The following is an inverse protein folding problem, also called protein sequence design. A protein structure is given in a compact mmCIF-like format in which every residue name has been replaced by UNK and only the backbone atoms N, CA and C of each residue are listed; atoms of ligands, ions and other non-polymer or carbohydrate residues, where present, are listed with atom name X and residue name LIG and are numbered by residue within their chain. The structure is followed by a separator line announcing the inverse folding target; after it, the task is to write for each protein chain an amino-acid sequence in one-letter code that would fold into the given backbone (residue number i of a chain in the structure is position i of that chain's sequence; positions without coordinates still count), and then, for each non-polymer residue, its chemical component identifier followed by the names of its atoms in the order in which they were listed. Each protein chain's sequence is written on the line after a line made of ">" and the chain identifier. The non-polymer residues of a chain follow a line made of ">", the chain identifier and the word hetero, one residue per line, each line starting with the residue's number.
data_IF_731888257111
#
_entry.id   IF_731888257111
#
_cell.length_a   1.000
_cell.length_b   1.000
_cell.length_c   1.000
_cell.angle_alpha   90.00
_cell.angle_beta   90.00
_cell.angle_gamma   90.00
#
_symmetry.space_group_name_H-M   'P 1'
#
loop_
_entity.id
_entity.type
_entity.pdbx_description
1 polymer ?
#
# COMPACT_ATOMS: atom_id res chain seq x y z
N UNK A 1 -21.26 0.62 17.76
CA UNK A 1 -19.80 0.79 17.38
C UNK A 1 -18.90 -0.70 17.63
N UNK A 2 -19.03 -1.70 18.19
CA UNK A 2 -19.05 -3.15 18.23
C UNK A 2 -20.43 -3.89 18.52
N UNK A 3 -20.44 -5.05 17.36
CA UNK A 3 -21.67 -6.18 17.68
C UNK A 3 -21.39 -7.09 18.96
N UNK A 4 -22.53 -7.37 19.41
CA UNK A 4 -22.67 -8.75 20.49
C UNK A 4 -22.21 -9.81 19.76
N UNK A 5 -21.37 -10.34 21.22
CA UNK A 5 -20.96 -10.08 22.48
C UNK A 5 -20.52 -8.87 22.76
N UNK A 6 -19.13 -8.70 21.80
CA UNK A 6 -18.04 -7.50 22.39
C UNK A 6 -18.86 -6.34 22.10
N UNK A 7 -19.51 -6.05 22.29
CA UNK A 7 -20.22 -4.61 22.84
C UNK A 7 -19.83 -4.68 24.33
N UNK A 8 -20.67 -5.69 25.37
CA UNK A 8 -20.89 -5.92 26.47
C UNK A 8 -19.22 -6.33 27.50
N UNK A 9 -17.97 -6.49 26.38
CA UNK A 9 -17.15 -6.96 26.93
C UNK A 9 -16.41 -5.35 27.63
N UNK A 10 -15.66 -5.72 28.97
CA UNK A 10 -14.63 -5.02 29.72
C UNK A 10 -13.73 -4.78 28.68
N UNK A 11 -12.91 -3.39 28.99
CA UNK A 11 -11.74 -2.74 27.62
C UNK A 11 -10.62 -4.03 27.69
N UNK A 12 -10.61 -4.65 29.27
CA UNK A 12 -9.29 -5.74 29.41
C UNK A 12 -10.21 -6.78 28.49
N UNK A 13 -11.20 -7.54 28.41
CA UNK A 13 -11.28 -8.21 28.34
C UNK A 13 -11.27 -8.01 26.45
N UNK A 14 -11.91 -7.03 26.32
CA UNK A 14 -11.39 -6.81 24.40
C UNK A 14 -10.36 -6.81 24.03
N UNK A 15 -9.24 -5.93 24.95
CA UNK A 15 -8.17 -6.15 24.67
C UNK A 15 -7.25 -7.20 24.63
N UNK A 16 -7.70 -8.11 25.10
CA UNK A 16 -7.03 -9.66 25.44
C UNK A 16 -7.33 -10.33 24.09
N UNK A 17 -8.54 -10.56 24.10
CA UNK A 17 -9.21 -10.97 22.79
C UNK A 17 -8.74 -10.33 21.64
N UNK A 18 -8.41 -9.43 21.40
CA UNK A 18 -7.63 -8.68 20.15
C UNK A 18 -5.72 -9.25 20.31
N UNK A 19 -5.39 -9.48 21.09
CA UNK A 19 -4.16 -10.06 21.77
C UNK A 19 -4.31 -11.66 21.29
N UNK A 20 -5.36 -12.23 21.04
CA UNK A 20 -5.31 -13.78 20.83
C UNK A 20 -6.20 -14.39 20.19
N UNK A 21 -6.48 -13.68 19.27
CA UNK A 21 -7.61 -15.04 17.97
C UNK A 21 -6.36 -14.77 17.05
N UNK A 22 -6.91 -15.72 16.17
CA UNK A 22 -6.09 -16.29 15.47
C UNK A 22 -7.12 -16.05 13.87
N UNK A 23 -8.56 -16.27 14.36
CA UNK A 23 -9.49 -16.50 12.72
C UNK A 23 -9.03 -15.30 11.81
N UNK A 24 -9.01 -13.96 12.36
CA UNK A 24 -8.44 -13.42 11.51
C UNK A 24 -6.83 -12.82 11.04
N UNK A 25 -6.61 -13.27 9.37
CA UNK A 25 -5.47 -13.16 9.18
C UNK A 25 -4.89 -12.12 8.02
N UNK A 26 -4.15 -11.28 8.99
CA UNK A 26 -3.79 -10.06 7.91
C UNK A 26 -2.13 -9.98 8.38
N UNK A 27 -1.62 -8.56 7.13
CA UNK A 27 -0.46 -8.45 7.17
C UNK A 27 -0.11 -6.89 7.10
N UNK A 28 0.78 -6.79 7.71
CA UNK A 28 1.34 -5.30 7.42
C UNK A 28 2.10 -5.08 6.10
N UNK A 29 2.06 -3.71 5.51
CA UNK A 29 2.82 -3.05 4.24
C UNK A 29 4.19 -2.45 4.78
N UNK A 30 4.97 -2.83 4.31
CA UNK A 30 6.45 -1.49 4.56
C UNK A 30 6.44 -0.54 4.05
N UNK A 31 6.81 0.51 4.04
CA UNK A 31 7.44 1.21 3.47
C UNK A 31 8.91 1.65 3.10
N UNK A 32 9.57 1.10 2.52
CA UNK A 32 10.99 1.34 2.61
C UNK A 32 11.81 2.60 2.98
N UNK A 33 10.86 3.50 3.02
CA UNK A 33 11.77 5.06 2.90
C UNK A 33 11.35 5.25 4.22
N UNK A 34 9.82 5.46 4.72
CA UNK A 34 9.51 5.81 6.05
C UNK A 34 9.56 5.30 7.49
N UNK A 35 9.84 3.67 7.03
CA UNK A 35 10.10 2.68 7.81
C UNK A 35 11.63 2.06 7.83
N UNK A 36 12.69 3.02 7.79
CA UNK A 36 13.78 2.91 7.40
C UNK A 36 14.22 3.19 9.11
N UNK A 37 15.10 2.87 9.53
CA UNK A 37 16.21 2.27 11.06
C UNK A 37 16.41 4.01 11.15
N UNK A 38 16.90 5.09 10.16
CA UNK A 38 17.10 6.70 10.64
C UNK A 38 15.71 7.79 10.78
N UNK A 39 15.02 7.08 9.99
CA UNK A 39 13.77 7.64 10.12
C UNK A 39 13.18 7.20 11.56
N UNK A 40 13.17 5.81 11.70
CA UNK A 40 12.24 5.38 13.30
C UNK A 40 13.34 6.04 14.57
N UNK A 41 14.47 6.19 14.34
CA UNK A 41 15.38 6.43 15.58
C UNK A 41 15.07 7.94 15.70
N UNK A 42 14.92 8.50 14.52
CA UNK A 42 14.37 10.44 14.81
C UNK A 42 13.46 10.53 15.13
N UNK A 43 12.19 9.56 15.26
CA UNK A 43 10.79 9.49 15.50
C UNK A 43 10.85 9.34 17.13
N UNK A 44 11.65 8.42 17.35
CA UNK A 44 11.72 8.02 19.34
C UNK A 44 12.18 9.84 19.90
N UNK A 45 12.81 10.29 18.91
CA UNK A 45 13.20 11.88 19.30
C UNK A 45 12.55 13.17 18.78
N UNK A 46 11.03 13.04 18.83
CA UNK A 46 9.97 13.44 17.90
C UNK A 46 10.52 14.20 16.62
N UNK A 47 11.73 13.80 16.30
CA UNK A 47 12.49 14.43 15.19
C UNK A 47 11.46 13.79 13.53
N UNK A 48 10.90 14.63 13.15
CA UNK A 48 10.20 13.99 11.60
C UNK A 48 10.95 14.83 10.65
N UNK A 49 11.08 13.86 9.25
CA UNK A 49 11.13 14.08 8.15
C UNK A 49 10.62 13.69 6.70
N UNK A 50 10.33 14.81 5.96
CA UNK A 50 9.49 14.54 4.92
C UNK A 50 10.34 16.11 3.85
N UNK A 51 10.23 15.54 2.45
CA UNK A 51 10.39 16.16 1.47
C UNK A 51 11.61 17.19 1.84
N UNK A 52 12.60 16.51 2.12
CA UNK A 52 14.10 16.81 2.86
C UNK A 52 13.65 18.24 3.83
N UNK A 53 12.75 18.08 4.78
CA UNK A 53 12.56 19.44 5.46
C UNK A 53 12.32 18.24 6.87
N UNK A 54 13.16 18.54 8.38
CA UNK A 54 12.76 18.02 9.48
C UNK A 54 12.66 19.17 10.42
N UNK A 55 11.32 18.61 11.50
CA UNK A 55 10.96 19.52 11.97
C UNK A 55 10.75 18.50 13.86
N UNK A 56 10.74 19.30 14.44
CA UNK A 56 10.91 18.33 16.10
C UNK A 56 9.25 19.05 16.38
N UNK A 57 8.63 18.02 16.32
CA UNK A 57 7.45 18.11 17.41
C UNK A 57 7.41 18.11 18.77
N UNK A 58 7.59 19.21 19.75
CA UNK A 58 7.46 20.12 20.91
C UNK A 58 6.33 19.26 21.69
N UNK A 59 6.53 18.60 22.66
CA UNK A 59 5.35 18.72 23.94
C UNK A 59 4.28 19.35 23.37
N UNK A 60 3.04 19.33 23.32
CA UNK A 60 2.12 19.78 22.90
C UNK A 60 2.08 20.45 21.60
N UNK A 61 2.66 20.17 20.72
CA UNK A 61 2.82 20.41 19.71
C UNK A 61 1.02 20.28 18.91
N UNK A 62 0.75 21.25 17.69
CA UNK A 62 -0.51 21.72 17.61
C UNK A 62 -0.59 20.68 15.76
N UNK A 63 -1.36 19.72 16.45
CA UNK A 63 -1.46 18.54 14.53
C UNK A 63 -1.78 19.57 13.66
N UNK A 64 -2.60 20.45 14.27
CA UNK A 64 -3.26 21.28 12.77
C UNK A 64 -2.60 22.35 11.88
N UNK A 65 -1.19 22.47 12.64
CA UNK A 65 -0.12 23.54 12.11
C UNK A 65 0.56 22.46 11.45
N UNK A 66 1.25 23.45 10.21
CA UNK A 66 2.06 22.84 9.58
C UNK A 66 3.31 23.98 9.65
N UNK A 67 4.76 23.27 10.24
CA UNK A 67 5.73 24.06 10.52
C UNK A 67 6.39 23.87 9.07
N UNK A 68 5.87 23.29 7.65
CA UNK A 68 6.92 23.46 6.45
C UNK A 68 5.85 24.58 5.65
N UNK A 69 6.59 25.21 4.47
CA UNK A 69 5.97 25.97 3.69
C UNK A 69 5.07 24.87 2.36
N UNK A 70 5.71 23.67 2.09
CA UNK A 70 5.42 22.83 1.44
C UNK A 70 4.10 22.26 2.51
N UNK A 71 2.59 21.91 1.93
CA UNK A 71 1.69 21.07 2.18
C UNK A 71 1.83 19.39 2.30
N UNK A 72 2.46 19.11 1.39
CA UNK A 72 2.41 17.87 1.85
C UNK A 72 3.05 17.37 2.98
N UNK A 73 4.18 18.08 3.52
CA UNK A 73 4.71 17.95 4.80
C UNK A 73 3.78 17.32 5.59
N UNK A 74 2.77 18.14 6.22
CA UNK A 74 1.22 18.16 6.91
C UNK A 74 0.71 16.56 6.47
N UNK A 75 0.57 17.18 5.08
CA UNK A 75 0.19 15.50 4.36
C UNK A 75 0.57 14.20 4.76
N UNK A 76 1.94 14.12 4.94
CA UNK A 76 2.59 13.23 5.16
C UNK A 76 3.06 12.79 6.19
N UNK A 77 2.83 13.78 7.38
CA UNK A 77 3.02 13.00 9.25
C UNK A 77 1.42 12.93 9.19
N UNK A 78 0.47 13.48 8.54
CA UNK A 78 -0.72 12.57 9.06
C UNK A 78 -1.51 11.16 8.44
N UNK A 79 -0.51 11.08 7.42
CA UNK A 79 -0.42 9.28 6.58
C UNK A 79 0.04 8.16 7.54
N UNK A 80 0.87 8.51 8.40
CA UNK A 80 1.04 7.81 9.48
C UNK A 80 2.22 6.53 9.02
N UNK A 81 3.03 6.70 7.86
CA UNK A 81 3.45 5.67 7.46
C UNK A 81 4.37 5.12 8.70
N UNK A 82 5.80 6.01 9.12
CA UNK A 82 6.22 5.88 10.20
C UNK A 82 5.91 4.88 11.35
N UNK A 83 4.61 4.51 11.59
CA UNK A 83 3.89 3.64 12.99
C UNK A 83 4.20 1.91 12.11
N UNK A 84 4.26 1.85 10.80
CA UNK A 84 4.91 0.24 10.54
C UNK A 84 6.49 0.29 11.22
N UNK A 85 6.71 1.28 10.63
CA UNK A 85 8.70 1.07 11.10
C UNK A 85 8.51 0.95 12.34
N UNK A 86 7.85 1.65 13.49
CA UNK A 86 7.82 1.50 14.88
C UNK A 86 7.97 0.45 15.15
N UNK A 87 6.56 -0.36 15.06
CA UNK A 87 6.08 -1.74 14.96
C UNK A 87 6.94 -3.24 14.58
N UNK A 88 7.59 -2.57 13.51
CA UNK A 88 8.48 -3.73 13.19
C UNK A 88 9.98 -3.87 13.99
N UNK A 89 10.39 -2.71 14.34
CA UNK A 89 11.42 -2.25 15.06
C UNK A 89 11.17 -2.99 16.18
N UNK A 90 9.75 -2.75 16.84
CA UNK A 90 9.32 -3.14 18.36
C UNK A 90 9.25 -4.71 18.38
N UNK A 91 9.15 -5.50 17.23
CA UNK A 91 9.12 -6.73 16.93
C UNK A 91 10.22 -7.12 16.81
N UNK A 92 11.40 -6.45 16.26
CA UNK A 92 12.76 -7.14 16.35
C UNK A 92 13.51 -7.13 17.60
N UNK A 93 13.42 -5.61 17.99
CA UNK A 93 14.17 -5.61 19.53
C UNK A 93 13.84 -5.99 20.79
N UNK A 94 12.01 -5.79 20.94
CA UNK A 94 11.56 -5.69 21.89
C UNK A 94 11.85 -4.87 22.78
N UNK A 95 11.95 -3.38 22.33
CA UNK A 95 12.59 -1.88 23.06
C UNK A 95 11.19 -1.46 23.59
N UNK A 96 11.08 -1.25 24.58
CA UNK A 96 9.80 -0.73 25.11
C UNK A 96 8.63 0.97 24.66
N UNK A 97 10.19 1.76 24.45
CA UNK A 97 10.32 3.22 23.11
C UNK A 97 9.40 3.19 22.30
N UNK A 98 9.34 2.25 21.62
CA UNK A 98 9.01 2.24 20.34
C UNK A 98 7.32 2.34 20.53
N UNK A 99 6.69 1.21 20.91
CA UNK A 99 5.51 0.71 21.44
C UNK A 99 4.90 2.19 22.48
N UNK A 100 5.41 2.91 23.08
CA UNK A 100 5.44 3.63 23.83
C UNK A 100 5.19 5.04 22.94
N UNK A 101 6.29 5.19 22.28
CA UNK A 101 5.45 6.23 21.08
C UNK A 101 4.75 6.48 20.33
N UNK A 102 4.62 4.90 19.69
CA UNK A 102 3.33 4.69 19.25
C UNK A 102 2.18 4.83 19.70
N UNK A 103 1.70 4.83 20.88
CA UNK A 103 0.80 4.83 21.31
C UNK A 103 0.82 6.91 21.87
N UNK A 104 1.52 6.98 22.31
CA UNK A 104 1.50 8.84 22.38
C UNK A 104 1.50 9.51 21.37
N UNK A 105 2.27 9.04 19.63
CA UNK A 105 1.67 9.87 19.06
C UNK A 105 0.54 9.50 18.31
N UNK A 106 -0.28 8.51 18.10
CA UNK A 106 -1.69 8.15 18.26
C UNK A 106 -2.68 8.20 19.04
N UNK A 107 -2.61 8.48 20.31
CA UNK A 107 -3.08 9.25 21.15
C UNK A 107 -3.50 10.58 21.06
N UNK A 108 -2.09 11.75 20.87
CA UNK A 108 -2.20 12.74 20.98
C UNK A 108 -2.91 13.08 19.46
N UNK A 109 -2.70 12.52 18.21
CA UNK A 109 -3.28 12.71 17.03
C UNK A 109 -5.03 12.48 17.57
N UNK A 110 -5.73 11.53 17.96
CA UNK A 110 -7.07 11.21 18.25
C UNK A 110 -7.86 12.54 19.26
N UNK A 111 -7.17 12.54 20.37
CA UNK A 111 -7.56 13.74 20.93
C UNK A 111 -7.41 15.39 20.22
N UNK A 112 -6.68 15.64 19.16
CA UNK A 112 -6.31 16.93 18.78
C UNK A 112 -6.76 17.25 17.37
N UNK A 113 -7.32 16.24 16.34
CA UNK A 113 -7.37 16.11 14.85
C UNK A 113 -8.79 15.83 15.11
N UNK A 114 -9.64 16.83 14.20
CA UNK A 114 -10.83 16.72 13.62
C UNK A 114 -10.94 15.77 12.62
N UNK A 115 -12.05 15.14 12.17
CA UNK A 115 -12.19 13.91 11.15
C UNK A 115 -11.85 14.15 9.50
N UNK A 116 -12.49 15.35 9.27
CA UNK A 116 -12.86 16.04 8.30
C UNK A 116 -11.21 16.95 8.43
N UNK A 117 -10.46 17.00 8.79
CA UNK A 117 -9.07 18.38 8.68
C UNK A 117 -8.85 17.82 7.94
N UNK A 118 -8.27 16.73 6.79
CA UNK A 118 -7.79 16.61 5.73
C UNK A 118 -8.36 15.79 4.40
N UNK A 119 -8.10 15.81 3.23
CA UNK A 119 -8.39 14.81 2.66
C UNK A 119 -9.00 13.54 2.69
N UNK A 120 -9.23 12.63 2.60
CA UNK A 120 -10.33 11.40 2.70
C UNK A 120 -9.37 10.63 2.20
N UNK A 121 -8.49 10.62 1.31
CA UNK A 121 -6.96 9.75 0.76
C UNK A 121 -6.35 9.55 1.61
N UNK A 122 -6.23 10.79 2.55
CA UNK A 122 -5.26 10.86 3.73
C UNK A 122 -5.74 9.97 5.00
N UNK A 123 -6.95 9.90 5.35
CA UNK A 123 -7.72 9.29 6.18
C UNK A 123 -7.11 7.79 5.82
N UNK A 124 -7.38 7.64 4.43
CA UNK A 124 -7.28 6.42 3.88
C UNK A 124 -5.99 5.88 4.21
N UNK A 125 -5.48 6.16 3.96
CA UNK A 125 -3.47 5.79 3.94
C UNK A 125 -3.32 5.70 5.87
N UNK A 126 -3.53 6.62 6.78
CA UNK A 126 -3.86 6.43 7.90
C UNK A 126 -4.53 5.24 8.69
N UNK A 127 -5.71 5.10 8.43
CA UNK A 127 -6.27 3.76 8.71
C UNK A 127 -5.86 2.23 8.08
N UNK A 128 -4.82 2.07 6.78
CA UNK A 128 -3.87 1.58 6.35
C UNK A 128 -3.28 1.08 7.61
N UNK A 129 -2.31 2.21 7.67
CA UNK A 129 -0.85 2.11 8.55
C UNK A 129 -1.03 2.03 9.82
N UNK A 130 -2.17 2.67 10.67
CA UNK A 130 -3.01 2.15 11.78
C UNK A 130 -3.08 0.27 11.91
N UNK A 131 -4.26 -0.01 10.92
CA UNK A 131 -4.38 -1.23 10.84
C UNK A 131 -2.96 -2.14 10.81
N UNK A 132 -1.81 -1.76 10.23
CA UNK A 132 -0.89 -2.37 9.74
C UNK A 132 0.09 -2.38 11.07
N UNK A 133 -0.03 -0.58 12.01
CA UNK A 133 1.03 -0.94 13.48
C UNK A 133 -0.23 -1.73 14.41
N UNK A 134 -1.25 -2.01 14.38
CA UNK A 134 -1.93 -2.45 15.29
C UNK A 134 -1.21 -4.47 14.80
N UNK A 135 -0.89 -4.95 13.63
CA UNK A 135 -0.49 -6.30 13.53
C UNK A 135 0.49 -6.23 14.63
N UNK A 136 1.87 -5.44 14.43
CA UNK A 136 3.20 -5.41 15.58
C UNK A 136 2.45 -5.53 16.95
N UNK A 137 1.91 -4.22 17.45
CA UNK A 137 1.68 -3.57 18.64
C UNK A 137 0.34 -4.79 19.33
N UNK A 138 -0.36 -4.95 19.17
CA UNK A 138 -1.57 -6.06 19.32
C UNK A 138 -1.51 -7.39 19.23
N UNK A 139 -1.28 -7.80 18.20
CA UNK A 139 -1.37 -8.73 17.30
C UNK A 139 0.42 -9.61 17.74
N UNK A 140 0.26 -9.03 18.54
CA UNK A 140 1.85 -9.65 18.52
C UNK A 140 2.29 -11.00 19.35
N UNK A 141 1.29 -11.45 19.83
CA UNK A 141 1.41 -12.49 19.95
C UNK A 141 1.75 -14.08 19.15
N UNK A 142 0.69 -13.55 17.95
CA UNK A 142 0.65 -14.35 16.81
C UNK A 142 1.72 -14.28 15.94
N UNK A 143 2.85 -12.67 15.95
CA UNK A 143 3.48 -12.56 15.08
C UNK A 143 4.57 -12.78 15.72
N UNK A 144 5.13 -13.10 17.04
CA UNK A 144 6.28 -13.63 17.87
C UNK A 144 6.13 -15.05 17.94
N UNK A 145 4.64 -15.51 16.86
CA UNK A 145 4.81 -17.13 17.78
C UNK A 145 4.99 -17.84 18.84
N UNK A 146 4.37 -17.23 19.90
CA UNK A 146 5.17 -17.62 21.12
C UNK A 146 4.07 -18.89 21.40
N UNK A 147 4.77 -19.60 22.04
CA UNK A 147 4.45 -20.70 22.54
C UNK A 147 2.71 -21.33 23.69
N UNK A 148 1.71 -22.08 23.32
CA UNK A 148 0.74 -21.62 24.04
C UNK A 148 1.16 -21.87 25.47
N UNK A 149 0.42 -20.66 26.23
CA UNK A 149 0.67 -20.54 27.52
C UNK A 149 2.57 -19.48 28.25
N UNK A 150 2.62 -19.31 27.10
CA UNK A 150 3.86 -18.35 27.70
C UNK A 150 3.53 -16.91 28.04
N UNK A 151 3.91 -16.27 29.67
CA UNK A 151 3.46 -15.27 29.53
C UNK A 151 3.33 -14.09 28.30
N UNK A 152 2.06 -13.51 28.57
CA UNK A 152 2.12 -12.58 27.62
C UNK A 152 2.86 -11.38 27.56
N UNK A 153 3.92 -10.57 26.75
CA UNK A 153 4.44 -10.00 26.84
C UNK A 153 3.18 -8.78 27.34
N UNK A 154 3.45 -8.02 27.93
CA UNK A 154 2.91 -6.74 27.91
C UNK A 154 3.67 -5.61 27.13
N UNK A 155 2.58 -5.42 26.44
CA UNK A 155 3.13 -4.00 25.10
C UNK A 155 3.15 -2.81 25.88
N UNK A 156 4.47 -2.10 26.50
CA UNK A 156 4.52 -1.13 27.05
C UNK A 156 3.51 0.22 26.49
N UNK A 157 2.87 0.82 27.23
CA UNK A 157 1.65 1.90 27.02
C UNK A 157 0.15 1.29 26.48
N UNK A 158 0.39 0.11 25.67
CA UNK A 158 -1.07 -0.81 25.03
C UNK A 158 -1.65 -0.60 26.36
N UNK A 159 -2.62 0.15 26.89
CA UNK A 159 -3.49 0.30 27.96
C UNK A 159 -5.03 -0.11 27.14
N UNK A 160 -6.06 -1.26 27.92
CA UNK A 160 -7.03 -1.48 27.36
C UNK A 160 -7.65 -0.05 27.61
N UNK A 161 -7.73 1.30 27.88
CA UNK A 161 -8.63 2.54 27.89
C UNK A 161 -8.03 2.67 26.62
N UNK A 162 -6.88 2.67 26.41
CA UNK A 162 -6.21 3.49 24.69
C UNK A 162 -6.62 2.35 23.96
N UNK A 163 -6.53 0.98 23.62
CA UNK A 163 -7.23 0.20 22.81
C UNK A 163 -8.49 0.31 22.31
N UNK A 164 -9.80 0.47 23.40
CA UNK A 164 -10.81 0.97 23.05
C UNK A 164 -11.04 2.08 22.51
N UNK A 165 -10.73 3.35 22.70
CA UNK A 165 -10.23 4.29 22.41
C UNK A 165 -9.39 4.51 20.48
N UNK A 166 -8.64 4.35 20.74
CA UNK A 166 -8.65 3.78 18.65
C UNK A 166 -9.31 3.11 18.56
N UNK A 167 -9.78 1.67 18.84
CA UNK A 167 -11.28 1.08 18.01
C UNK A 167 -12.31 2.09 17.87
N UNK A 168 -12.34 3.07 18.39
CA UNK A 168 -13.27 3.97 18.14
C UNK A 168 -12.98 4.57 16.74
N UNK A 169 -11.74 5.19 17.62
CA UNK A 169 -11.37 6.57 16.05
C UNK A 169 -11.36 5.96 15.13
N UNK A 170 -11.06 4.55 14.71
CA UNK A 170 -10.55 3.69 13.87
C UNK A 170 -11.63 3.34 12.95
N UNK A 171 -13.46 2.68 14.05
CA UNK A 171 -14.58 2.95 13.37
C UNK A 171 -15.13 4.50 13.02
N UNK A 172 -14.64 5.50 13.34
CA UNK A 172 -15.25 6.94 13.03
C UNK A 172 -14.50 6.84 11.62
N UNK A 173 -13.21 6.94 11.25
CA UNK A 173 -12.55 6.52 10.39
C UNK A 173 -12.70 6.09 8.81
N UNK A 174 -13.86 4.55 9.68
CA UNK A 174 -13.92 4.23 8.33
C UNK A 174 -15.27 4.58 8.00
N UNK A 175 -16.19 5.44 8.85
CA UNK A 175 -17.33 5.48 8.63
C UNK A 175 -17.03 6.81 8.00
N UNK A 176 -16.23 7.91 8.21
CA UNK A 176 -16.43 8.62 7.69
C UNK A 176 -16.02 8.48 5.61
N UNK A 177 -14.57 7.82 5.82
CA UNK A 177 -14.38 7.49 4.43
C UNK A 177 -15.71 6.81 3.23
N UNK A 178 -16.84 5.79 4.09
CA UNK A 178 -17.77 5.27 3.66
C UNK A 178 -18.70 6.11 2.83
N UNK A 179 -18.67 7.13 3.33
CA UNK A 179 -19.17 8.61 3.28
C UNK A 179 -18.47 10.07 2.08
N UNK A 180 -17.53 9.55 2.04
CA UNK A 180 -16.75 10.85 1.79
C UNK A 180 -15.27 10.01 0.85
N UNK A 181 -15.97 9.52 -0.16
CA UNK A 181 -14.93 8.69 -1.13
C UNK A 181 -14.41 9.74 -2.15
N UNK A 182 -13.93 9.79 -2.34
CA UNK A 182 -12.61 10.38 -3.63
C UNK A 182 -13.62 9.75 -5.16
N UNK A 183 -13.79 10.65 -6.45
CA UNK A 183 -14.84 10.86 -7.07
C UNK A 183 -13.97 9.29 -7.93
N UNK A 184 -13.06 9.08 -8.02
CA UNK A 184 -11.71 8.01 -8.99
C UNK A 184 -10.72 8.02 -8.86
N UNK A 185 -9.66 6.90 -9.73
CA UNK A 185 -8.47 7.00 -9.74
C UNK A 185 -7.43 6.81 -8.21
N UNK A 186 -6.24 6.66 -8.35
CA UNK A 186 -5.13 6.28 -6.98
C UNK A 186 -5.75 6.49 -5.91
N UNK A 187 -6.01 7.64 -5.83
CA UNK A 187 -7.06 8.01 -3.94
C UNK A 187 -8.00 7.10 -3.73
N UNK A 188 -8.85 7.03 -4.65
CA UNK A 188 -10.01 6.01 -4.12
C UNK A 188 -9.45 4.59 -3.84
N UNK A 189 -8.84 4.32 -4.67
CA UNK A 189 -8.00 2.56 -4.43
C UNK A 189 -7.44 2.84 -3.18
N UNK A 190 -7.21 3.95 -2.75
CA UNK A 190 -6.58 3.54 -1.36
C UNK A 190 -7.64 3.87 -0.44
N UNK A 191 -8.47 4.74 -0.49
CA UNK A 191 -9.90 4.52 0.26
C UNK A 191 -10.27 3.55 0.47
N UNK A 192 -10.96 2.71 -0.69
CA UNK A 192 -11.09 1.56 -0.59
C UNK A 192 -10.50 0.18 -0.06
N UNK A 193 -9.31 0.40 -0.59
CA UNK A 193 -8.58 -0.26 0.27
C UNK A 193 -8.65 -0.58 2.49
N UNK A 194 -8.00 0.83 2.56
CA UNK A 194 -8.94 0.80 3.41
C UNK A 194 -10.14 0.77 4.45
N UNK A 195 -11.25 0.84 3.92
CA UNK A 195 -12.36 0.11 4.03
C UNK A 195 -12.66 -1.21 4.33
N UNK A 196 -11.88 -1.83 3.07
CA UNK A 196 -11.68 -3.20 3.00
C UNK A 196 -10.92 -3.57 4.21
N UNK A 197 -9.94 -3.52 4.38
CA UNK A 197 -9.05 -4.11 5.41
C UNK A 197 -9.53 -4.01 6.69
N UNK A 198 -10.25 -2.61 6.93
CA UNK A 198 -11.20 -2.59 8.45
C UNK A 198 -12.89 -3.08 8.76
N UNK A 199 -13.02 -4.12 7.06
CA UNK A 199 -14.29 -4.43 7.64
C UNK A 199 -13.96 -6.24 7.37
N UNK A 200 -12.43 -6.86 7.30
CA UNK A 200 -11.41 -7.75 7.39
C UNK A 200 -11.23 -8.33 8.64
N UNK A 201 -10.18 -7.19 8.82
CA UNK A 201 -9.42 -7.06 10.08
C UNK A 201 -10.36 -6.73 11.37
N UNK A 202 -11.72 -6.20 11.37
CA UNK A 202 -12.75 -6.29 12.36
C UNK A 202 -13.63 -6.61 12.28
N UNK A 203 -14.15 -7.50 11.97
CA UNK A 203 -15.75 -8.11 11.91
C UNK A 203 -16.43 -8.02 12.99
N UNK A 204 -15.70 -7.30 14.39
CA UNK A 204 -16.22 -7.43 15.40
C UNK A 204 -17.31 -5.60 15.77
N UNK A 205 -16.58 -4.55 14.47
CA UNK A 205 -17.72 -4.07 14.52
C UNK A 205 -18.99 -4.11 14.00
N UNK A 206 -20.02 -3.28 14.63
CA UNK A 206 -21.19 -3.92 14.33
C UNK A 206 -22.01 -3.20 12.74
N UNK A 207 -20.81 -2.70 12.08
CA UNK A 207 -21.42 -2.08 10.57
C UNK A 207 -20.06 -2.72 10.12
N UNK A 208 -19.15 -3.70 10.31
CA UNK A 208 -18.26 -4.65 9.80
C UNK A 208 -19.02 -4.89 7.77
N UNK A 209 -19.76 -5.65 8.35
CA UNK A 209 -20.61 -6.57 7.30
C UNK A 209 -21.36 -6.02 6.07
N UNK A 210 -21.37 -4.25 6.76
CA UNK A 210 -22.06 -3.53 5.74
C UNK A 210 -21.05 -2.54 4.95
N UNK A 211 -19.97 -2.65 5.75
CA UNK A 211 -18.68 -2.06 4.67
C UNK A 211 -18.27 -3.12 4.17
N UNK A 212 -18.05 -4.45 4.42
CA UNK A 212 -17.96 -5.24 3.38
C UNK A 212 -18.27 -5.28 1.95
N UNK A 213 -19.48 -5.43 2.37
CA UNK A 213 -20.89 -5.26 0.98
C UNK A 213 -20.74 -4.17 0.15
N UNK A 214 -20.23 -2.89 0.92
CA UNK A 214 -20.59 -1.64 -0.26
C UNK A 214 -18.88 -1.73 -0.56
N UNK A 215 -17.79 -1.86 0.46
CA UNK A 215 -16.59 -1.73 -0.39
C UNK A 215 -16.07 -3.01 -1.24
N UNK A 216 -17.08 -4.15 -1.83
CA UNK A 216 -16.96 -5.07 -2.69
C UNK A 216 -17.53 -4.63 -3.62
N UNK A 217 -18.96 -3.94 -3.62
CA UNK A 217 -19.43 -3.55 -4.90
C UNK A 217 -18.39 -2.26 -5.73
N UNK A 218 -17.91 -1.49 -4.29
CA UNK A 218 -17.04 0.17 -5.17
C UNK A 218 -16.01 -0.73 -5.53
N UNK A 219 -15.26 -1.63 -5.26
CA UNK A 219 -13.93 -1.95 -5.87
C UNK A 219 -14.25 -2.56 -6.96
N UNK A 220 -15.32 -3.33 -7.37
CA UNK A 220 -15.58 -3.77 -8.78
C UNK A 220 -15.96 -2.40 -9.91
N UNK A 221 -16.91 -1.83 -9.49
CA UNK A 221 -16.79 -0.22 -10.27
C UNK A 221 -15.19 0.57 -10.32
N UNK A 222 -14.67 0.77 -9.10
CA UNK A 222 -13.42 1.51 -9.20
C UNK A 222 -12.64 0.80 -9.90
N UNK A 223 -11.93 -0.46 -9.85
CA UNK A 223 -11.19 -1.11 -10.95
C UNK A 223 -11.44 -1.41 -12.06
N UNK A 224 -12.91 -1.24 -12.41
CA UNK A 224 -13.01 -1.04 -13.93
C UNK A 224 -13.19 0.45 -14.51
N UNK A 225 -13.38 1.23 -13.71
CA UNK A 225 -12.77 2.49 -14.02
C UNK A 225 -11.74 3.00 -14.09
N UNK A 226 -10.56 2.78 -12.96
CA UNK A 226 -9.37 2.79 -13.17
C UNK A 226 -8.61 2.08 -13.94
N UNK A 227 -8.49 0.75 -14.29
CA UNK A 227 -8.23 -0.08 -15.36
C UNK A 227 -8.63 -0.28 -16.68
N UNK A 228 -8.12 0.49 -17.79
CA UNK A 228 -9.01 0.19 -19.22
C UNK A 228 -8.56 -1.14 -19.83
N UNK A 229 -8.82 -1.75 -20.83
CA UNK A 229 -9.76 -3.20 -20.91
C UNK A 229 -8.38 -3.79 -21.30
N UNK A 230 -6.98 -3.62 -21.25
CA UNK A 230 -5.74 -3.95 -21.32
C UNK A 230 -4.68 -3.81 -20.10
N UNK A 231 -5.31 -3.27 -19.40
CA UNK A 231 -5.06 -2.80 -17.75
C UNK A 231 -4.26 -1.79 -17.39
N UNK A 232 -3.90 -1.47 -18.72
CA UNK A 232 -3.18 0.30 -18.13
C UNK A 232 -4.10 1.03 -17.70
N UNK A 233 -3.44 1.76 -16.67
CA UNK A 233 -4.27 2.51 -15.44
C UNK A 233 -4.22 3.83 -16.39
N UNK A 234 -5.99 4.34 -15.67
CA UNK A 234 -6.28 5.37 -16.74
C UNK A 234 -5.59 7.10 -16.32
N UNK A 235 -4.58 7.21 -15.26
CA UNK A 235 -3.74 8.36 -14.98
C UNK A 235 -2.32 8.39 -16.10
N UNK A 236 -2.08 7.42 -17.25
CA UNK A 236 -0.99 7.31 -17.51
C UNK A 236 0.59 7.51 -17.41
N UNK A 237 0.48 7.15 -15.79
CA UNK A 237 1.48 6.83 -15.48
C UNK A 237 1.80 5.42 -15.09
N UNK A 238 3.48 5.42 -15.40
CA UNK A 238 3.80 3.47 -15.29
C UNK A 238 3.83 3.72 -13.58
N UNK A 239 4.26 4.54 -12.73
CA UNK A 239 4.42 4.21 -11.59
C UNK A 239 2.88 4.61 -10.69
N UNK A 240 2.46 5.32 -11.26
CA UNK A 240 0.82 5.39 -10.66
C UNK A 240 0.08 4.03 -10.83
N UNK A 241 0.54 3.65 -12.28
CA UNK A 241 -0.25 2.23 -12.26
C UNK A 241 0.34 1.47 -11.38
N UNK A 242 1.96 0.95 -10.86
CA UNK A 242 1.66 -0.15 -10.32
C UNK A 242 1.71 0.28 -8.75
N UNK A 243 1.38 1.72 -8.05
CA UNK A 243 0.95 1.92 -6.47
C UNK A 243 -0.51 1.47 -6.69
N UNK A 244 -1.10 1.84 -7.65
CA UNK A 244 -2.87 1.27 -7.64
C UNK A 244 -3.07 -0.75 -8.07
N UNK A 245 -2.13 -1.29 -8.42
CA UNK A 245 -1.72 -2.61 -8.90
C UNK A 245 -1.20 -3.24 -7.50
N UNK A 246 -0.77 -2.25 -6.60
CA UNK A 246 0.24 -2.77 -5.17
C UNK A 246 -1.24 -2.65 -4.09
N UNK A 247 -2.04 -1.68 -4.22
CA UNK A 247 -3.17 -1.85 -3.46
C UNK A 247 -3.92 -3.02 -3.66
N UNK A 248 -4.72 -3.10 -5.21
CA UNK A 248 -5.66 -4.36 -5.42
C UNK A 248 -5.33 -5.73 -5.45
N UNK A 249 -3.65 -5.60 -5.23
CA UNK A 249 -2.58 -6.99 -4.52
C UNK A 249 -3.12 -7.49 -3.39
N UNK A 250 -3.03 -6.03 -2.72
CA UNK A 250 -3.19 -5.82 -1.49
C UNK A 250 -4.50 -6.21 -0.77
N UNK A 251 -6.01 -6.31 -2.03
CA UNK A 251 -7.27 -6.41 -1.14
C UNK A 251 -7.17 -7.43 -1.71
N UNK A 252 -6.64 -8.41 -2.47
CA UNK A 252 -6.94 -9.73 -3.30
C UNK A 252 -5.77 -10.94 -2.13
N UNK A 253 -4.78 -10.56 -1.84
CA UNK A 253 -4.54 -10.94 -0.94
C UNK A 253 -4.72 -11.09 0.55
N UNK A 254 -5.94 -9.67 1.36
CA UNK A 254 -6.33 -9.94 2.24
C UNK A 254 -7.55 -10.80 2.09
N UNK A 255 -8.16 -10.63 1.02
CA UNK A 255 -9.25 -11.42 0.54
C UNK A 255 -8.87 -12.89 0.59
N UNK A 256 -8.13 -13.24 -0.21
CA UNK A 256 -7.72 -14.83 -0.32
C UNK A 256 -7.04 -15.41 1.56
N UNK A 257 -6.43 -14.69 1.97
CA UNK A 257 -6.06 -15.16 3.42
C UNK A 257 -6.98 -15.03 4.72
N UNK A 258 -8.62 -14.83 4.50
CA UNK A 258 -9.56 -14.76 5.30
C UNK A 258 -10.92 -15.38 4.35
N UNK A 259 -10.81 -15.83 2.82
CA UNK A 259 -11.55 -16.94 2.50
C UNK A 259 -12.59 -16.27 1.83
N UNK A 260 -12.52 -14.65 1.21
CA UNK A 260 -13.82 -13.59 1.30
C UNK A 260 -13.85 -13.64 -0.50
N UNK A 261 -14.57 -14.08 -0.95
CA UNK A 261 -14.90 -14.24 -2.83
C UNK A 261 -14.63 -12.83 -3.43
N UNK A 262 -13.58 -12.18 -3.89
CA UNK A 262 -13.81 -11.19 -4.42
C UNK A 262 -14.69 -11.50 -5.93
N UNK A 263 -15.32 -10.86 -6.74
CA UNK A 263 -15.85 -10.74 -8.28
C UNK A 263 -14.97 -11.08 -9.47
N UNK A 264 -15.06 -11.99 -10.28
CA UNK A 264 -13.99 -12.23 -11.46
C UNK A 264 -13.59 -11.47 -11.74
N UNK A 265 -14.88 -10.25 -12.35
CA UNK A 265 -14.19 -8.78 -13.12
C UNK A 265 -13.00 -8.34 -12.21
N UNK A 266 -13.01 -8.36 -11.08
CA UNK A 266 -11.92 -7.34 -10.29
C UNK A 266 -10.75 -8.35 -10.54
N UNK A 267 -11.11 -10.13 -10.94
CA UNK A 267 -9.81 -10.86 -10.78
C UNK A 267 -8.69 -10.41 -12.40
N UNK A 268 -10.08 -10.42 -13.44
CA UNK A 268 -9.84 -10.31 -14.71
C UNK A 268 -8.99 -9.33 -15.05
N UNK A 269 -9.15 -7.52 -14.66
CA UNK A 269 -8.69 -6.87 -14.78
C UNK A 269 -7.48 -6.72 -14.12
N UNK A 270 -6.78 -7.49 -12.43
CA UNK A 270 -6.05 -7.18 -11.92
C UNK A 270 -4.99 -7.66 -12.81
N UNK A 271 -5.64 -9.30 -13.32
CA UNK A 271 -4.54 -10.12 -14.13
C UNK A 271 -3.99 -9.20 -15.49
N UNK A 272 -5.25 -8.57 -16.19
CA UNK A 272 -4.28 -7.96 -17.15
C UNK A 272 -3.65 -6.37 -16.99
N UNK A 273 -3.40 -6.22 -15.68
CA UNK A 273 -3.09 -4.96 -15.39
C UNK A 273 -1.38 -5.55 -14.47
N UNK A 274 -1.33 -6.92 -14.37
CA UNK A 274 0.27 -7.55 -13.74
C UNK A 274 0.81 -7.90 -15.37
N UNK A 275 -0.30 -8.27 -16.67
CA UNK A 275 0.87 -8.20 -17.86
C UNK A 275 1.28 -7.10 -18.03
N UNK A 276 0.34 -5.99 -18.10
CA UNK A 276 0.99 -4.59 -18.42
C UNK A 276 2.31 -4.67 -17.65
N UNK A 277 2.55 -4.40 -16.01
CA UNK A 277 3.35 -4.41 -15.10
C UNK A 277 4.65 -5.47 -16.01
N UNK A 278 4.20 -6.58 -16.09
CA UNK A 278 5.73 -7.44 -16.56
C UNK A 278 6.37 -6.93 -17.79
N UNK A 279 5.43 -6.39 -18.80
CA UNK A 279 6.05 -5.69 -19.78
C UNK A 279 6.60 -4.42 -19.71
N UNK A 280 6.15 -3.75 -18.78
CA UNK A 280 6.67 -2.42 -18.47
C UNK A 280 7.92 -2.14 -17.50
N UNK A 281 8.40 -3.23 -17.17
CA UNK A 281 9.70 -3.50 -16.37
C UNK A 281 10.74 -3.85 -17.67
N UNK A 282 12.00 -2.84 -17.49
CA UNK A 282 12.94 -3.24 -17.99
C UNK A 282 13.86 -4.54 -17.48
N UNK A 283 14.82 -4.77 -18.37
CA UNK A 283 15.83 -5.78 -18.21
C UNK A 283 16.50 -5.97 -16.74
N UNK A 284 17.11 -4.48 -16.06
CA UNK A 284 17.51 -3.94 -14.87
C UNK A 284 16.58 -4.56 -13.89
N UNK A 285 15.00 -4.52 -14.12
CA UNK A 285 13.98 -4.46 -13.18
C UNK A 285 13.39 -3.16 -12.72
N UNK A 286 13.72 -2.30 -13.64
CA UNK A 286 12.97 -0.98 -12.88
C UNK A 286 11.89 -0.49 -13.83
N UNK A 287 11.17 0.46 -13.49
CA UNK A 287 9.77 0.76 -14.72
C UNK A 287 10.80 1.82 -15.16
N UNK A 288 10.30 2.31 -16.16
CA UNK A 288 10.56 3.48 -17.02
C UNK A 288 9.90 4.68 -15.84
N UNK A 289 10.29 6.09 -16.33
CA UNK A 289 10.02 7.17 -15.69
C UNK A 289 9.01 8.14 -16.14
N UNK A 290 8.05 7.65 -17.22
CA UNK A 290 7.12 8.58 -17.96
C UNK A 290 6.53 8.99 -17.47
N UNK A 291 6.07 9.99 -17.60
CA UNK A 291 4.57 10.98 -16.85
C UNK A 291 5.25 11.01 -15.41
N UNK A 292 4.55 11.37 -14.62
CA UNK A 292 4.78 11.54 -13.34
C UNK A 292 5.07 10.47 -12.42
N UNK A 293 6.37 9.73 -12.81
CA UNK A 293 6.57 8.52 -12.39
C UNK A 293 8.08 8.82 -12.15
N UNK A 294 8.87 7.37 -11.39
CA UNK A 294 9.82 7.50 -10.78
C UNK A 294 10.47 6.10 -11.20
N UNK A 295 11.67 6.04 -12.10
CA UNK A 295 12.73 4.67 -11.96
C UNK A 295 12.84 3.97 -10.47
N UNK A 296 12.12 2.79 -10.58
CA UNK A 296 12.02 2.07 -9.46
C UNK A 296 11.80 0.64 -9.69
N UNK A 297 11.80 -0.22 -8.65
CA UNK A 297 11.31 -1.39 -8.93
C UNK A 297 10.18 -2.64 -8.42
N UNK A 298 9.64 -2.68 -9.39
CA UNK A 298 7.62 -3.21 -8.34
C UNK A 298 8.07 -4.59 -8.80
N UNK A 299 9.33 -5.52 -9.08
CA UNK A 299 9.14 -6.76 -9.33
C UNK A 299 8.16 -8.05 -7.97
N UNK A 300 8.13 -7.19 -6.61
CA UNK A 300 7.48 -8.05 -6.20
C UNK A 300 6.28 -8.11 -6.43
N UNK A 301 5.68 -6.83 -7.12
CA UNK A 301 4.36 -7.49 -7.49
C UNK A 301 3.66 -8.67 -8.44
N UNK A 302 4.92 -9.21 -9.39
CA UNK A 302 4.49 -9.76 -10.43
C UNK A 302 4.89 -11.27 -9.13
N UNK A 303 5.59 -11.04 -7.85
CA UNK A 303 6.01 -12.70 -7.47
C UNK A 303 4.47 -12.43 -6.40
N UNK A 304 3.69 -11.69 -5.94
CA UNK A 304 2.82 -11.28 -5.42
C UNK A 304 1.83 -11.77 -6.54
N UNK A 305 1.25 -11.35 -7.57
CA UNK A 305 0.64 -12.21 -8.71
C UNK A 305 0.87 -13.33 -9.18
N UNK A 306 2.22 -14.23 -9.26
CA UNK A 306 2.45 -15.42 -9.06
C UNK A 306 1.35 -16.09 -7.92
N UNK A 307 2.35 -16.07 -6.88
CA UNK A 307 1.70 -16.41 -5.84
C UNK A 307 -0.02 -16.49 -5.80
N UNK A 308 -0.83 -15.61 -6.53
CA UNK A 308 -2.23 -15.35 -6.26
C UNK A 308 -2.44 -16.43 -7.26
N UNK A 309 -2.14 -16.47 -8.57
CA UNK A 309 -2.67 -16.83 -10.04
C UNK A 309 -2.02 -17.89 -11.14
N UNK A 310 -1.09 -18.02 -10.26
CA UNK A 310 0.57 -18.97 -10.79
C UNK A 310 0.71 -19.05 -12.28
N UNK A 311 0.83 -17.81 -12.44
CA UNK A 311 1.41 -17.27 -13.91
C UNK A 311 2.70 -17.48 -14.24
N UNK A 312 3.61 -18.37 -14.68
CA UNK A 312 5.09 -18.48 -14.83
C UNK A 312 5.49 -17.35 -14.92
N UNK A 313 5.39 -16.54 -16.39
CA UNK A 313 5.87 -16.08 -16.84
C UNK A 313 5.54 -14.39 -15.99
N UNK A 314 4.87 -14.30 -14.82
CA UNK A 314 5.43 -13.31 -13.79
C UNK A 314 6.05 -13.87 -13.07
N UNK A 315 6.79 -15.16 -12.83
CA UNK A 315 7.52 -15.31 -12.25
C UNK A 315 8.80 -15.21 -12.44
N UNK A 316 8.95 -15.77 -13.88
CA UNK A 316 10.06 -15.35 -14.72
C UNK A 316 10.73 -13.65 -14.90
N UNK A 317 9.67 -13.15 -15.12
CA UNK A 317 10.36 -11.34 -14.86
C UNK A 317 10.53 -10.91 -13.55
N UNK A 318 9.68 -11.63 -12.66
CA UNK A 318 10.08 -10.95 -11.13
C UNK A 318 11.54 -11.53 -10.92
N UNK A 319 11.94 -12.98 -11.28
CA UNK A 319 13.16 -13.16 -10.99
C UNK A 319 14.19 -12.84 -11.84
N UNK A 320 14.04 -12.09 -12.76
CA UNK A 320 14.68 -11.80 -14.05
C UNK A 320 15.60 -12.67 -14.24
N UNK A 321 14.44 -13.60 -14.80
CA UNK A 321 15.17 -15.16 -15.68
C UNK A 321 15.35 -15.99 -15.07
N UNK A 322 15.23 -16.03 -13.49
CA UNK A 322 15.97 -17.14 -12.99
C UNK A 322 15.44 -18.03 -12.73
N UNK A 323 13.86 -18.28 -12.23
CA UNK A 323 12.76 -19.11 -11.72
C UNK A 323 11.39 -18.69 -13.26
N UNK A 324 10.40 -19.49 -12.92
CA UNK A 324 9.19 -19.73 -13.56
C UNK A 324 9.56 -20.01 -15.40
N UNK A 325 8.62 -18.97 -16.52
CA UNK A 325 9.34 -19.72 -17.71
C UNK A 325 9.21 -18.48 -18.46
N UNK A 326 9.85 -18.09 -19.63
CA UNK A 326 10.11 -16.84 -20.36
C UNK A 326 9.06 -16.72 -21.38
N UNK A 327 8.44 -15.41 -21.64
CA UNK A 327 7.29 -15.47 -22.06
C UNK A 327 7.16 -15.32 -23.24
N UNK A 328 6.68 -16.03 -24.30
CA UNK A 328 6.90 -16.34 -25.80
C UNK A 328 6.78 -14.89 -26.56
N UNK A 329 5.74 -13.84 -26.13
CA UNK A 329 5.70 -12.88 -26.83
C UNK A 329 6.81 -11.43 -26.34
N UNK A 330 7.50 -11.24 -27.64
CA UNK A 330 8.91 -10.26 -27.44
C UNK A 330 7.92 -8.86 -26.90
N UNK A 331 7.44 -8.53 -27.90
CA UNK A 331 7.01 -7.09 -28.42
C UNK A 331 5.58 -7.16 -28.53
N UNK A 332 4.50 -6.04 -27.61
CA UNK A 332 3.05 -6.40 -27.57
C UNK A 332 2.49 -4.41 -27.46
N UNK A 333 1.64 -4.29 -27.83
CA UNK A 333 1.06 -3.00 -28.13
C UNK A 333 -0.54 -2.80 -26.76
N UNK A 334 -0.20 -2.05 -25.96
CA UNK A 334 -1.64 -2.25 -25.19
C UNK A 334 -2.32 -1.02 -25.61
N UNK A 335 -2.86 -1.37 -26.56
CA UNK A 335 -4.14 -0.54 -27.15
C UNK A 335 -4.91 0.41 -26.88
N UNK A 336 -5.21 0.41 -25.30
CA UNK A 336 -6.14 1.44 -24.77
C UNK A 336 -5.24 2.02 -23.94
N UNK A 337 -4.63 1.80 -23.45
CA UNK A 337 -3.22 2.53 -22.56
C UNK A 337 -2.29 3.34 -23.45
N UNK A 338 -2.39 2.36 -24.84
CA UNK A 338 -1.38 3.32 -25.91
C UNK A 338 0.30 3.34 -25.44
N UNK A 339 0.46 2.17 -24.74
CA UNK A 339 2.32 1.68 -24.49
C UNK A 339 2.23 0.58 -25.23
N UNK A 340 3.16 1.30 -26.42
CA UNK A 340 3.71 -0.08 -27.01
C UNK A 340 5.29 -0.25 -26.95
N UNK A 341 5.65 -1.84 -26.32
CA UNK A 341 6.50 -2.31 -25.88
C UNK A 341 7.54 -3.28 -27.01
N UNK A 342 8.29 -2.83 -26.82
CA UNK A 342 9.39 -3.66 -27.94
C UNK A 342 10.46 -4.57 -27.55
N UNK A 343 11.00 -5.25 -26.83
CA UNK A 343 12.18 -6.46 -26.70
C UNK A 343 12.48 -7.56 -27.79
N UNK A 344 13.97 -7.51 -27.50
CA UNK A 344 14.76 -8.38 -28.50
C UNK A 344 14.22 -9.74 -28.01
N UNK A 345 14.11 -10.03 -26.50
CA UNK A 345 13.92 -11.37 -26.13
C UNK A 345 13.99 -11.13 -24.19
N UNK A 346 13.61 -12.15 -23.69
CA UNK A 346 13.68 -12.51 -22.19
C UNK A 346 14.60 -13.29 -21.68
N UNK A 347 16.20 -12.89 -22.35
CA UNK A 347 17.02 -13.81 -21.78
C UNK A 347 17.24 -15.03 -22.00
N UNK A 348 16.53 -15.71 -23.23
CA UNK A 348 17.04 -17.22 -23.52
C UNK A 348 17.49 -17.20 -24.70
N UNK A 349 18.52 -18.27 -24.31
CA UNK A 349 19.57 -18.55 -24.83
C UNK A 349 21.09 -18.21 -24.70
N UNK A 350 21.60 -17.63 -25.59
CA UNK A 350 22.96 -16.84 -25.71
C UNK A 350 22.62 -15.39 -24.81
N UNK A 351 21.97 -14.60 -24.82
CA UNK A 351 21.48 -13.14 -24.17
C UNK A 351 21.21 -13.55 -22.89
N UNK A 352 21.88 -13.35 -21.65
CA UNK A 352 21.32 -12.82 -20.47
C UNK A 352 20.19 -12.16 -20.56
N UNK A 353 19.42 -12.44 -19.68
CA UNK A 353 18.04 -11.43 -18.99
C UNK A 353 18.71 -9.97 -19.11
N UNK A 354 19.28 -9.39 -18.17
CA UNK A 354 19.83 -8.13 -18.53
C UNK A 354 20.15 -7.81 -19.80
N UNK A 355 20.75 -8.46 -20.79
CA UNK A 355 21.33 -7.72 -22.07
C UNK A 355 20.58 -7.33 -23.03
N UNK A 356 19.21 -8.11 -22.68
CA UNK A 356 18.17 -7.87 -23.38
C UNK A 356 17.89 -6.27 -24.05
N UNK A 357 17.75 -5.73 -24.82
CA UNK A 357 17.33 -4.57 -25.78
C UNK A 357 15.84 -4.38 -25.48
N UNK A 358 15.42 -3.35 -24.81
CA UNK A 358 13.97 -2.98 -24.64
C UNK A 358 13.95 -1.56 -25.01
N UNK A 359 12.54 -1.30 -25.26
CA UNK A 359 12.39 0.40 -25.94
C UNK A 359 10.69 -0.17 -25.51
N UNK A 360 10.22 1.12 -24.69
CA UNK A 360 8.42 1.33 -25.02
C UNK A 360 8.19 2.89 -25.49
N UNK A 361 7.14 3.19 -26.19
CA UNK A 361 7.02 4.00 -26.48
C UNK A 361 5.75 4.53 -26.23
N UNK A 362 5.17 6.01 -25.44
CA UNK A 362 4.03 6.34 -25.05
C UNK A 362 3.42 7.19 -26.49
N UNK A 363 2.34 5.99 -26.95
CA UNK A 363 1.29 6.90 -28.05
C UNK A 363 -0.14 6.59 -27.10
N UNK A 364 -0.14 7.02 -26.57
CA UNK A 364 -1.23 7.21 -25.31
C UNK A 364 -1.88 8.53 -25.44
N UNK A 365 -3.18 8.51 -24.80
CA UNK A 365 -4.23 9.78 -24.45
C UNK A 365 -3.34 10.44 -23.25
N UNK A 366 -3.19 11.47 -23.19
CA UNK A 366 -2.82 12.09 -21.83
C UNK A 366 -3.22 11.72 -20.74
N UNK A 367 -4.24 10.81 -20.48
CA UNK A 367 -4.39 10.12 -19.06
C UNK A 367 -5.30 11.17 -18.46
N UNK A 368 -5.91 10.78 -17.67
CA UNK A 368 -7.00 11.05 -16.91
C UNK A 368 -6.02 11.62 -15.54
N UNK A 369 -7.15 12.99 -14.90
CA UNK A 369 -5.94 13.78 -13.49
C UNK A 369 -4.75 14.44 -14.36
N UNK A 370 -3.84 14.73 -13.85
CA UNK A 370 -2.62 15.70 -13.52
C UNK A 370 -1.55 14.78 -13.90
N UNK A 371 -1.38 13.29 -13.89
CA UNK A 371 -0.29 12.69 -13.62
C UNK A 371 0.31 12.65 -15.22
N UNK A 372 0.05 12.58 -15.85
CA UNK A 372 0.66 12.24 -17.95
C UNK A 372 0.72 14.19 -18.25
N UNK A 373 2.09 13.33 -19.03
CA UNK A 373 2.27 14.92 -19.86
C UNK A 373 2.10 14.82 -20.94
N UNK A 374 2.71 16.23 -21.36
CA UNK A 374 2.32 16.52 -23.21
C UNK A 374 3.50 15.92 -24.02
N UNK A 375 3.80 14.64 -23.55
CA UNK A 375 4.95 13.81 -24.06
C UNK A 375 4.53 12.74 -25.08
N UNK A 376 3.54 13.06 -25.69
CA UNK A 376 3.45 11.67 -27.32
C UNK A 376 4.08 11.70 -27.86
N UNK A 377 4.54 10.39 -28.35
CA UNK A 377 5.79 9.68 -29.17
C UNK A 377 7.35 9.52 -27.94
N UNK A 378 7.16 10.09 -27.16
CA UNK A 378 8.19 10.02 -26.42
C UNK A 378 8.59 8.15 -26.12
N UNK A 379 9.86 8.02 -25.40
CA UNK A 379 9.86 6.62 -25.40
C UNK A 379 11.32 6.53 -24.38
N UNK A 380 11.26 5.76 -23.65
CA UNK A 380 12.54 4.89 -22.89
C UNK A 380 13.41 3.76 -23.52
N UNK A 381 14.27 3.92 -23.42
CA UNK A 381 14.97 2.55 -24.21
C UNK A 381 16.02 2.31 -23.12
N UNK A 382 16.23 0.83 -23.06
CA UNK A 382 17.67 -0.13 -22.27
C UNK A 382 18.31 -1.44 -23.07
N UNK A 383 19.17 -1.24 -22.52
CA UNK A 383 20.33 -2.56 -22.69
C UNK A 383 21.50 -2.82 -22.28
N UNK A 384 21.80 -4.10 -22.22
CA UNK A 384 23.10 -4.48 -21.94
C UNK A 384 23.20 -3.47 -20.62
N UNK A 385 22.05 -4.07 -19.81
CA UNK A 385 22.52 -3.63 -18.39
C UNK A 385 22.22 -2.13 -17.77
N UNK A 386 21.62 -1.39 -19.12
CA UNK A 386 21.67 -0.34 -18.47
C UNK A 386 20.66 0.49 -19.17
N UNK A 387 19.72 1.98 -18.44
CA UNK A 387 19.18 2.42 -19.59
C UNK A 387 19.75 3.54 -20.08
N UNK A 388 19.45 3.28 -21.52
CA UNK A 388 20.16 4.60 -22.75
C UNK A 388 19.42 5.64 -22.79
N UNK A 389 18.38 5.73 -23.43
CA UNK A 389 17.70 6.41 -22.68
C UNK A 389 16.52 6.64 -21.72
N UNK A 390 16.66 7.88 -21.12
CA UNK A 390 15.42 8.26 -19.48
C UNK A 390 14.64 9.21 -19.85
N UNK A 391 13.27 9.22 -19.50
CA UNK A 391 12.57 10.49 -19.42
C UNK A 391 13.43 11.23 -18.34
N UNK A 392 13.38 12.70 -18.63
CA UNK A 392 13.81 13.64 -17.43
C UNK A 392 13.04 12.89 -16.22
N UNK A 393 11.82 12.32 -15.92
CA UNK A 393 10.73 12.16 -14.87
C UNK A 393 9.91 13.71 -14.28
N UNK A 394 9.18 13.33 -13.38
CA UNK A 394 9.06 14.32 -12.85
C UNK A 394 9.15 15.60 -11.85
N UNK A 395 10.93 14.82 -11.31
CA UNK A 395 11.12 16.11 -10.73
C UNK A 395 11.03 16.42 -9.68
N UNK A 396 9.91 17.23 -9.48
CA UNK A 396 9.25 18.03 -8.00
C UNK A 396 8.00 17.01 -7.29
#
# INVERSE_FOLDING_TARGET
>A
MLCPPYAQWSAHGLLRYFQTRQHVHYFALRDEEQASQSKVNAILENRFEYNDEAYYLVPGFDWTANPSADVEWLILLHKFYFAVGLGEDYVNTGDPRLAQKWVELTEAWIDNVPLDFLSSDVTGRRVQNWIFAHHYFVNSDYVLNLPAGAKQPTTPGLTPVFHQKFLRSLHQQVDFLCHNLTPARNHRTIELYAIFMAAVVFPEFADAADWLDFVKAELVQNIQADLRADGVHCEQSIDYHHLVVKNYLGVKRLATANGIEVPRVFDDRLQAALNFAMYAHKPDGDIPSLSDGDARSFLDLLHQGYALYGNPEWLYTATQGSEGQAPRVRSTTFMHGGYTVMRSGWGTGETPYADERYLIFDSGPLGEGNHGHLDLLNFEMAAYGQSLIVDPGRYT
#
